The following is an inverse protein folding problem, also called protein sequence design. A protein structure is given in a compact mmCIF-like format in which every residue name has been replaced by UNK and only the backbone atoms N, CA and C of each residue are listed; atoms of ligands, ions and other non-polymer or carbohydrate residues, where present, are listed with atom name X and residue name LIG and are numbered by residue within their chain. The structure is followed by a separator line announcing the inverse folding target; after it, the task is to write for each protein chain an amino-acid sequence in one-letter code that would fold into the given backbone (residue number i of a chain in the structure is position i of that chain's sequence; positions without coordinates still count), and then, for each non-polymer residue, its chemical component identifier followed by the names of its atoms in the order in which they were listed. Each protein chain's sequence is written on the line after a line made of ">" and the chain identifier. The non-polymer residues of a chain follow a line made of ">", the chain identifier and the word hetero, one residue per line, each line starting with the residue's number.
data_IF_936706360928
#
_entry.id   IF_936706360928
#
_cell.length_a   1.000
_cell.length_b   1.000
_cell.length_c   1.000
_cell.angle_alpha   90.00
_cell.angle_beta   90.00
_cell.angle_gamma   90.00
#
_symmetry.space_group_name_H-M   'P 1'
#
loop_
_entity.id
_entity.type
_entity.pdbx_description
1 polymer ?
#
# COMPACT_ATOMS: atom_id res chain seq x y z
N UNK A 1 -15.85 -7.84 24.60
CA UNK A 1 -16.05 -8.97 23.54
C UNK A 1 -14.75 -9.20 22.96
N UNK A 2 -14.63 -10.27 22.48
CA UNK A 2 -12.98 -10.73 21.65
C UNK A 2 -13.37 -9.56 20.44
N UNK A 3 -12.23 -9.18 19.74
CA UNK A 3 -12.29 -8.95 18.76
C UNK A 3 -12.91 -10.30 17.73
N UNK A 4 -13.27 -10.20 16.73
CA UNK A 4 -13.40 -11.53 15.82
C UNK A 4 -12.07 -11.92 15.30
N UNK A 5 -12.07 -13.19 14.48
CA UNK A 5 -10.71 -13.73 14.41
C UNK A 5 -9.82 -13.06 13.63
N UNK A 6 -10.69 -12.47 12.57
CA UNK A 6 -10.02 -11.20 11.22
C UNK A 6 -10.30 -10.03 11.37
N UNK A 7 -10.64 -9.29 12.32
CA UNK A 7 -10.29 -7.95 13.10
C UNK A 7 -9.04 -7.96 13.44
N UNK A 8 -7.93 -7.02 13.18
CA UNK A 8 -6.63 -6.40 13.84
C UNK A 8 -6.98 -4.70 14.01
N UNK A 9 -6.22 -4.64 14.93
CA UNK A 9 -6.28 -2.97 15.27
C UNK A 9 -4.81 -2.65 14.34
N UNK A 10 -5.19 -1.70 13.41
CA UNK A 10 -4.63 -0.93 12.46
C UNK A 10 -2.96 -0.33 13.20
N UNK A 11 -3.31 0.33 13.90
CA UNK A 11 -2.05 0.12 14.98
C UNK A 11 -0.97 -0.40 15.63
N UNK A 12 -1.67 -1.74 15.87
CA UNK A 12 -0.97 -2.84 16.35
C UNK A 12 -0.05 -3.70 15.10
N UNK A 13 -0.25 -3.40 13.57
CA UNK A 13 0.34 -3.89 12.47
C UNK A 13 1.64 -3.34 12.60
N UNK A 14 2.65 -4.08 12.75
CA UNK A 14 4.13 -3.63 12.53
C UNK A 14 4.41 -3.76 11.19
N UNK A 15 4.27 -4.57 10.20
CA UNK A 15 4.85 -4.24 8.43
C UNK A 15 3.57 -5.25 7.58
N UNK A 16 3.34 -4.78 6.71
CA UNK A 16 2.81 -5.16 5.75
C UNK A 16 3.48 -5.73 4.84
N UNK A 17 3.19 -6.55 3.66
CA UNK A 17 4.37 -6.93 2.50
C UNK A 17 2.98 -7.47 1.14
N UNK A 18 2.89 -6.67 0.62
CA UNK A 18 1.93 -6.43 -0.40
C UNK A 18 2.61 -7.00 -1.55
N UNK A 19 1.93 -8.01 -2.73
CA UNK A 19 2.29 -8.48 -3.23
C UNK A 19 1.42 -7.36 -5.14
N UNK A 20 2.58 -7.79 -6.09
CA UNK A 20 2.09 -7.33 -7.61
C UNK A 20 1.37 -8.35 -8.51
N UNK A 21 1.80 -7.97 -9.97
CA UNK A 21 1.30 -9.45 -10.35
C UNK A 21 -0.47 -9.80 -10.00
N UNK A 22 -1.03 -8.59 -10.15
CA UNK A 22 -2.87 -8.70 -10.21
C UNK A 22 -3.25 -9.44 -8.52
N UNK A 23 -2.04 -9.75 -7.55
CA UNK A 23 -2.66 -9.94 -5.92
C UNK A 23 -3.62 -9.10 -5.81
N UNK A 24 -4.60 -9.67 -5.00
CA UNK A 24 -6.05 -8.70 -4.32
C UNK A 24 -5.87 -8.98 -3.07
N UNK A 25 -6.82 -7.99 -2.56
CA UNK A 25 -6.86 -7.86 -0.87
C UNK A 25 -8.13 -8.66 -0.67
N UNK A 26 -7.77 -9.21 0.26
CA UNK A 26 -8.92 -9.94 1.22
C UNK A 26 -9.94 -8.68 1.59
N UNK A 27 -11.65 -9.01 1.14
CA UNK A 27 -12.44 -8.06 1.30
C UNK A 27 -13.70 -9.06 1.79
N UNK A 28 -14.56 -8.14 2.69
CA UNK A 28 -16.08 -8.26 3.12
C UNK A 28 -17.09 -7.05 2.83
N UNK A 29 -16.82 -6.39 2.96
CA UNK A 29 -17.62 -5.01 2.57
C UNK A 29 -17.91 -4.25 1.24
N UNK A 30 -16.61 -4.33 0.87
CA UNK A 30 -16.43 -3.81 -0.54
C UNK A 30 -15.62 -4.66 -0.93
N UNK A 31 -16.06 -4.64 -2.54
CA UNK A 31 -15.32 -5.69 -3.55
C UNK A 31 -13.26 -5.10 -3.18
N UNK A 32 -12.96 -6.82 -3.58
CA UNK A 32 -11.48 -7.00 -4.08
C UNK A 32 -10.81 -5.81 -4.39
N UNK A 33 -9.90 -5.09 -3.91
CA UNK A 33 -8.81 -4.34 -4.75
C UNK A 33 -7.23 -4.74 -5.10
N UNK A 34 -6.72 -4.62 -5.81
CA UNK A 34 -5.42 -4.71 -6.07
C UNK A 34 -4.09 -4.71 -5.11
N UNK A 35 -3.70 -5.27 -4.36
CA UNK A 35 -2.80 -4.94 -3.25
C UNK A 35 -1.51 -3.61 -3.73
N UNK A 36 -1.30 -4.23 -4.88
CA UNK A 36 -0.22 -2.82 -5.58
C UNK A 36 -0.77 -1.86 -6.43
N UNK A 37 -1.37 -0.59 -6.54
CA UNK A 37 -1.66 -0.08 -7.54
C UNK A 37 -0.53 1.23 -7.71
N UNK A 38 -0.17 1.54 -8.76
CA UNK A 38 0.03 2.22 -9.44
C UNK A 38 -0.48 3.41 -10.28
N UNK A 39 -0.39 4.61 -9.58
CA UNK A 39 -1.34 5.70 -9.66
C UNK A 39 -0.76 7.32 -10.49
N UNK A 40 0.76 6.74 -11.04
CA UNK A 40 1.36 7.69 -11.97
C UNK A 40 0.32 7.92 -13.21
N UNK A 41 1.11 8.35 -14.38
CA UNK A 41 1.01 8.31 -15.69
C UNK A 41 0.67 7.03 -15.83
N UNK A 42 0.00 6.12 -16.87
CA UNK A 42 -0.05 5.08 -17.78
C UNK A 42 1.34 4.58 -18.18
N UNK A 43 1.76 5.53 -19.06
CA UNK A 43 3.20 5.47 -19.28
C UNK A 43 4.36 4.92 -18.81
N UNK A 44 4.61 5.93 -17.69
CA UNK A 44 5.22 5.35 -16.18
C UNK A 44 4.94 4.43 -15.85
N UNK A 45 3.29 3.76 -15.16
CA UNK A 45 3.39 2.70 -14.86
C UNK A 45 3.68 1.43 -15.21
N UNK A 46 3.74 1.61 -16.93
CA UNK A 46 4.19 0.68 -17.86
C UNK A 46 5.19 0.52 -17.80
N UNK A 47 6.65 1.26 -17.35
CA UNK A 47 7.91 1.16 -17.31
C UNK A 47 8.20 -0.06 -16.22
N UNK A 48 7.55 -0.46 -15.32
CA UNK A 48 8.04 -1.43 -14.38
C UNK A 48 6.89 -2.00 -13.40
N UNK A 49 6.31 -3.04 -13.69
CA UNK A 49 5.79 -3.67 -12.28
C UNK A 49 6.53 -3.99 -11.30
N UNK A 50 5.89 -3.47 -10.09
CA UNK A 50 6.50 -3.87 -8.61
C UNK A 50 6.11 -5.57 -8.23
N UNK A 51 6.85 -6.34 -7.98
CA UNK A 51 6.73 -7.45 -7.27
C UNK A 51 6.19 -7.92 -6.04
N UNK A 52 6.79 -6.88 -5.49
CA UNK A 52 6.72 -7.08 -4.01
C UNK A 52 6.90 -5.63 -3.23
N UNK A 53 6.45 -5.26 -2.53
CA UNK A 53 6.00 -3.93 -1.63
C UNK A 53 6.08 -4.20 0.09
N UNK A 54 7.17 -3.52 0.35
CA UNK A 54 7.21 -3.73 2.02
C UNK A 54 7.00 -2.26 2.72
N UNK A 55 6.29 -2.31 3.46
CA UNK A 55 5.41 -1.30 4.74
C UNK A 55 5.39 -1.36 5.48
N UNK A 56 6.27 -0.36 6.52
CA UNK A 56 6.55 -0.23 8.12
C UNK A 56 5.58 0.82 8.59
N UNK A 57 5.02 0.27 9.72
CA UNK A 57 4.87 1.48 10.53
C UNK A 57 5.70 1.99 11.36
N UNK A 58 5.24 3.26 11.22
CA UNK A 58 6.08 4.24 12.15
C UNK A 58 5.98 4.97 13.01
N UNK A 59 4.34 4.29 13.50
CA UNK A 59 3.71 5.23 14.66
C UNK A 59 2.58 5.94 14.13
N UNK A 60 2.02 6.83 15.02
CA UNK A 60 0.73 7.31 15.26
C UNK A 60 1.22 8.84 14.97
N UNK A 61 0.32 9.55 13.73
CA UNK A 61 0.75 10.74 13.98
C UNK A 61 0.35 11.80 14.48
N UNK A 62 -1.06 12.32 14.35
CA UNK A 62 -2.22 13.12 15.23
C UNK A 62 -2.91 11.95 15.98
N UNK A 63 -3.11 11.67 15.52
CA UNK A 63 -4.02 10.15 16.40
C UNK A 63 -3.42 8.47 16.66
N UNK A 64 -4.13 7.46 17.23
CA UNK A 64 -3.73 6.34 17.29
C UNK A 64 -4.62 5.95 15.89
N UNK A 65 -5.27 6.42 14.69
CA UNK A 65 -5.60 6.04 13.71
C UNK A 65 -5.16 6.55 12.65
N UNK A 66 -3.72 7.59 12.18
CA UNK A 66 -3.19 8.51 11.47
C UNK A 66 -1.99 7.60 11.87
N UNK A 67 -1.80 5.99 11.33
CA UNK A 67 -0.45 5.27 11.42
C UNK A 67 0.68 5.88 10.16
N UNK A 68 1.61 6.16 10.15
CA UNK A 68 2.56 6.94 9.62
C UNK A 68 3.23 5.45 8.53
N UNK A 69 3.13 4.99 7.49
CA UNK A 69 4.21 3.92 6.49
C UNK A 69 4.97 4.80 6.17
N UNK A 70 6.02 4.18 6.59
CA UNK A 70 7.20 4.01 5.22
C UNK A 70 7.46 2.83 4.52
N UNK A 71 7.07 3.30 3.63
CA UNK A 71 7.43 1.89 2.33
C UNK A 71 8.29 1.88 1.37
N UNK A 72 8.93 0.48 0.88
CA UNK A 72 9.85 0.51 -0.30
C UNK A 72 9.71 -0.72 -0.83
N UNK A 73 10.29 -0.70 -2.33
CA UNK A 73 10.21 -1.91 -3.06
C UNK A 73 11.60 -1.62 -4.13
N UNK A 74 11.98 -3.13 -4.87
CA UNK A 74 12.85 -2.81 -5.63
C UNK A 74 12.61 -2.38 -6.74
N UNK A 75 13.04 -1.11 -6.96
CA UNK A 75 13.26 -0.45 -8.25
C UNK A 75 14.49 -0.37 -9.53
N UNK A 76 14.52 -0.07 -10.66
CA UNK A 76 15.56 0.21 -11.47
C UNK A 76 16.11 1.35 -10.99
N UNK A 77 17.43 1.72 -11.53
CA UNK A 77 17.88 3.09 -11.56
C UNK A 77 17.21 4.18 -12.02
N UNK A 78 16.62 3.97 -13.34
CA UNK A 78 15.44 5.19 -14.17
C UNK A 78 14.53 5.36 -13.23
N UNK A 79 13.78 4.72 -12.16
CA UNK A 79 12.51 5.03 -11.30
C UNK A 79 13.11 5.19 -9.82
N UNK A 80 12.31 6.29 -9.30
CA UNK A 80 11.81 6.21 -7.80
C UNK A 80 10.57 5.96 -7.13
N UNK A 81 10.81 5.43 -6.17
CA UNK A 81 9.26 4.99 -5.56
C UNK A 81 8.81 6.74 -5.09
N UNK A 82 7.75 7.32 -5.20
CA UNK A 82 6.79 8.30 -5.02
C UNK A 82 6.02 8.40 -3.70
N UNK A 83 5.15 8.85 -3.61
CA UNK A 83 4.43 8.87 -2.78
C UNK A 83 3.72 7.84 -2.46
N UNK A 84 3.43 7.14 -1.02
CA UNK A 84 2.24 5.88 -1.02
C UNK A 84 1.44 5.94 0.11
N UNK A 85 0.28 5.24 -0.17
CA UNK A 85 -0.65 5.34 0.15
C UNK A 85 -1.03 4.10 0.83
N UNK A 86 -1.66 3.69 1.95
CA UNK A 86 -1.86 2.48 2.47
C UNK A 86 -3.10 2.37 2.66
N UNK A 87 -4.25 1.56 2.27
CA UNK A 87 -5.52 1.75 2.31
C UNK A 87 -5.84 0.10 2.85
N UNK A 88 -6.43 -0.04 3.54
CA UNK A 88 -6.91 -1.51 4.64
C UNK A 88 -8.00 -0.74 4.74
N UNK A 89 -9.41 -1.68 4.49
CA UNK A 89 -10.72 -2.36 4.60
C UNK A 89 -11.10 -2.38 6.30
N UNK A 90 -11.84 -1.40 6.64
CA UNK A 90 -12.43 -1.17 8.17
C UNK A 90 -13.33 -2.22 8.23
N UNK A 91 -13.32 -2.70 9.51
CA UNK A 91 -13.90 -4.01 10.07
C UNK A 91 -15.11 -3.91 9.60
N UNK A 92 -16.09 -3.10 10.47
CA UNK A 92 -17.35 -2.52 10.73
C UNK A 92 -17.88 -1.76 9.60
N UNK A 93 -17.42 -0.86 9.75
CA UNK A 93 -17.43 0.63 9.19
C UNK A 93 -15.96 0.96 8.61
N UNK A 94 -16.19 2.53 7.60
CA UNK A 94 -14.64 2.76 7.45
C UNK A 94 -14.30 3.96 8.45
N UNK A 95 -14.84 4.17 9.69
CA UNK A 95 -14.11 4.94 11.16
C UNK A 95 -14.39 3.72 12.20
N UNK A 96 -14.00 2.63 11.38
CA UNK A 96 -13.74 1.51 12.58
C UNK A 96 -11.90 1.47 12.89
N UNK A 97 -11.62 1.08 13.96
CA UNK A 97 -9.83 0.98 13.99
C UNK A 97 -9.36 -0.23 13.91
N UNK A 98 -10.49 -1.52 13.39
CA UNK A 98 -10.29 -2.39 13.33
C UNK A 98 -10.11 -2.55 12.26
N UNK A 99 -9.16 -3.12 10.96
CA UNK A 99 -9.21 -3.39 9.61
C UNK A 99 -9.47 -5.14 9.33
N UNK A 100 -9.93 -5.42 8.53
CA UNK A 100 -9.96 -6.86 8.19
C UNK A 100 -8.53 -7.46 7.94
N UNK A 101 -8.48 -8.56 8.05
CA UNK A 101 -6.98 -9.04 8.10
C UNK A 101 -6.49 -9.04 6.69
N UNK A 102 -5.35 -8.63 6.08
CA UNK A 102 -5.25 -9.01 4.50
C UNK A 102 -5.84 -7.89 3.74
N UNK A 103 -6.64 -7.18 3.84
CA UNK A 103 -7.33 -6.10 3.68
C UNK A 103 -6.77 -5.14 2.75
N UNK A 104 -5.38 -4.36 3.39
CA UNK A 104 -4.63 -3.38 3.23
C UNK A 104 -3.89 -3.69 1.63
N UNK A 105 -4.01 -2.81 1.23
CA UNK A 105 -2.97 -2.34 -0.62
C UNK A 105 -3.04 -1.00 -0.28
N UNK A 106 -1.46 -0.56 -0.87
CA UNK A 106 -1.05 0.38 -1.51
C UNK A 106 -1.46 1.29 -3.10
N UNK A 107 -1.23 2.53 -3.10
CA UNK A 107 -1.57 3.35 -3.66
C UNK A 107 -0.21 4.09 -3.83
N UNK A 108 0.58 3.76 -5.20
CA UNK A 108 2.16 4.33 -5.26
C UNK A 108 1.76 5.29 -6.37
N UNK A 109 2.79 6.03 -6.36
CA UNK A 109 3.52 7.19 -7.52
C UNK A 109 4.93 6.71 -8.06
N UNK A 110 4.98 6.42 -9.05
CA UNK A 110 6.79 6.04 -9.42
C UNK A 110 6.46 7.65 -10.18
N UNK A 111 8.16 7.78 -10.21
CA UNK A 111 8.94 9.03 -10.83
C UNK A 111 10.12 8.60 -11.67
N UNK A 112 10.76 9.13 -12.55
CA UNK A 112 11.76 9.33 -13.22
C UNK A 112 12.84 9.69 -12.01
N UNK A 113 14.38 8.96 -12.05
CA UNK A 113 15.07 9.83 -12.01
C UNK A 113 15.83 10.12 -13.36
N UNK A 114 16.96 11.09 -12.94
CA UNK A 114 17.70 11.91 -13.90
C UNK A 114 17.97 10.87 -14.92
N UNK A 115 18.71 10.01 -14.67
CA UNK A 115 18.77 8.81 -15.55
C UNK A 115 17.47 8.27 -16.31
N UNK A 116 16.55 8.01 -15.73
CA UNK A 116 15.04 7.27 -16.22
C UNK A 116 14.73 9.01 -17.27
N UNK A 117 15.24 10.19 -17.05
CA UNK A 117 14.56 11.55 -18.05
C UNK A 117 15.36 11.12 -18.93
N UNK A 118 16.58 10.64 -19.37
CA UNK A 118 17.96 10.73 -19.88
C UNK A 118 17.13 9.76 -21.08
N UNK A 119 16.84 8.55 -20.48
CA UNK A 119 16.55 7.27 -21.27
C UNK A 119 15.16 7.38 -21.77
N UNK A 120 13.93 8.20 -21.44
CA UNK A 120 12.62 8.12 -21.48
C UNK A 120 12.25 9.60 -21.76
N UNK A 121 12.73 9.85 -22.85
CA UNK A 121 12.32 11.70 -23.15
C UNK A 121 10.82 11.78 -23.20
#
# INVERSE_FOLDING_TARGET
>A
MKPPRNAILLSEVQSLTLRGDGALTKHRRVPAAPQLKCISSPALCRLHAIEAMRCTNQGAGYDSEDIQWSCSASLPAELKLGSTDVICEGYASSEDPYVLKGSCGVEYRLALTKEGEARYP
#
